data_IF_417615677772
#
_entry.id   IF_417615677772
#
_cell.length_a   1.000
_cell.length_b   1.000
_cell.length_c   1.000
_cell.angle_alpha   90.00
_cell.angle_beta   90.00
_cell.angle_gamma   90.00
#
_symmetry.space_group_name_H-M   'P 1'
#
loop_
_entity.id
_entity.type
_entity.pdbx_description
1 polymer ?
#
# COMPACT_ATOMS: atom_id res chain seq x y z
N UNK A 1 12.01 -7.86 -20.56
CA UNK A 1 12.17 -6.84 -19.35
C UNK A 1 11.47 -7.54 -18.17
N UNK A 2 12.21 -6.92 -17.41
CA UNK A 2 11.10 -7.51 -16.18
C UNK A 2 10.36 -5.93 -15.45
N UNK A 3 9.22 -6.41 -15.25
CA UNK A 3 8.46 -5.12 -14.35
C UNK A 3 9.30 -4.54 -13.33
N UNK A 4 9.35 -3.12 -13.22
CA UNK A 4 10.19 -2.78 -11.57
C UNK A 4 9.57 -2.51 -10.24
N UNK A 5 9.06 -2.89 -9.19
CA UNK A 5 8.99 -2.67 -7.73
C UNK A 5 9.98 -1.46 -7.03
N UNK A 6 9.06 -0.25 -7.23
CA UNK A 6 9.77 0.76 -6.69
C UNK A 6 9.45 0.84 -5.62
N UNK A 7 9.77 0.05 -3.75
CA UNK A 7 9.30 0.20 -2.67
C UNK A 7 9.77 0.20 -1.73
N UNK A 8 9.12 -0.14 0.02
CA UNK A 8 10.08 0.23 1.17
C UNK A 8 9.89 -1.22 1.79
N UNK A 9 11.05 -1.66 2.58
CA UNK A 9 10.84 -2.99 2.91
C UNK A 9 9.60 -3.17 4.09
N UNK A 10 9.52 -1.61 4.91
CA UNK A 10 8.60 -1.73 6.61
C UNK A 10 7.48 -0.84 5.37
N UNK A 11 7.15 -0.42 4.13
CA UNK A 11 6.01 0.00 4.01
C UNK A 11 4.71 -1.19 3.80
N UNK A 12 3.98 -1.20 4.51
CA UNK A 12 2.52 -1.86 4.68
C UNK A 12 1.70 -2.34 3.23
N UNK A 13 2.09 -1.06 2.30
CA UNK A 13 1.21 -1.14 0.53
C UNK A 13 2.64 -1.63 -0.12
N UNK A 14 3.32 -1.12 0.08
CA UNK A 14 4.73 -2.24 -0.36
C UNK A 14 4.48 -3.91 -0.42
N UNK A 15 4.63 -4.08 1.44
CA UNK A 15 4.40 -5.23 1.68
C UNK A 15 3.21 -6.07 0.52
N UNK A 16 2.22 -5.49 0.80
CA UNK A 16 0.71 -6.11 -0.03
C UNK A 16 1.05 -6.53 -1.66
N UNK A 17 1.58 -5.56 -2.31
CA UNK A 17 2.11 -5.67 -3.33
C UNK A 17 2.98 -6.77 -3.63
N UNK A 18 4.24 -6.92 -3.30
CA UNK A 18 4.98 -7.82 -3.09
C UNK A 18 4.10 -9.30 -2.73
N UNK A 19 3.74 -9.27 -1.72
CA UNK A 19 2.72 -10.30 -1.78
C UNK A 19 1.54 -10.60 -2.95
N UNK A 20 1.16 -9.91 -3.46
CA UNK A 20 -0.14 -9.84 -4.67
C UNK A 20 1.52 -10.62 -5.79
N UNK A 21 2.46 -9.94 -6.14
CA UNK A 21 3.09 -10.60 -7.17
C UNK A 21 3.99 -11.69 -7.18
N UNK A 22 4.28 -12.37 -5.65
CA UNK A 22 4.63 -13.45 -5.31
C UNK A 22 3.91 -14.68 -5.41
N UNK A 23 2.56 -14.29 -4.76
CA UNK A 23 1.51 -15.47 -4.71
C UNK A 23 0.91 -15.78 -6.08
N UNK A 24 1.12 -14.58 -7.59
CA UNK A 24 1.08 -14.97 -8.69
C UNK A 24 1.93 -15.36 -9.45
N UNK A 25 3.37 -15.33 -8.85
CA UNK A 25 4.63 -15.51 -9.28
C UNK A 25 5.05 -14.77 -10.61
N UNK A 26 4.91 -13.60 -10.29
CA UNK A 26 5.45 -12.72 -11.26
C UNK A 26 6.23 -12.27 -10.48
N UNK A 27 8.08 -12.47 -11.53
CA UNK A 27 9.20 -11.52 -11.34
C UNK A 27 9.12 -9.98 -11.16
N UNK A 28 9.80 -9.33 -10.45
CA UNK A 28 10.35 -7.79 -10.27
C UNK A 28 11.99 -7.69 -9.74
N UNK A 29 11.90 -6.47 -10.81
CA UNK A 29 12.93 -5.92 -10.28
C UNK A 29 12.74 -5.42 -8.34
N UNK A 30 13.74 -5.21 -7.73
CA UNK A 30 13.05 -4.92 -6.15
C UNK A 30 14.01 -3.51 -5.93
N UNK A 31 13.46 -2.53 -6.38
CA UNK A 31 13.63 -0.75 -6.23
C UNK A 31 13.72 -0.06 -5.02
N UNK A 32 14.67 -0.25 -4.23
CA UNK A 32 14.47 0.75 -2.73
C UNK A 32 14.19 1.99 -2.86
N UNK A 33 13.43 2.19 -2.22
CA UNK A 33 13.02 3.65 -1.74
C UNK A 33 13.23 4.36 -0.43
N UNK A 34 14.37 4.66 0.45
CA UNK A 34 13.86 4.83 1.28
C UNK A 34 13.37 6.19 1.85
N UNK A 35 12.37 5.53 2.66
CA UNK A 35 11.04 6.44 2.79
C UNK A 35 12.00 7.43 4.46
N UNK A 36 12.30 6.95 4.97
CA UNK A 36 13.19 7.68 6.18
C UNK A 36 14.06 8.89 5.92
N UNK A 37 14.99 8.67 4.97
CA UNK A 37 15.83 9.63 4.30
C UNK A 37 15.28 10.46 3.44
N UNK A 38 13.79 10.28 3.11
CA UNK A 38 12.78 11.53 2.34
C UNK A 38 13.23 10.71 0.78
N UNK A 39 13.89 9.67 0.25
CA UNK A 39 13.95 9.43 -1.39
C UNK A 39 13.00 9.40 -2.48
N UNK A 40 12.27 9.24 -1.49
CA UNK A 40 10.46 9.04 -2.32
C UNK A 40 10.51 10.74 -2.59
N UNK A 41 10.91 11.84 -2.24
CA UNK A 41 10.65 13.29 -2.30
C UNK A 41 11.27 13.92 -3.47
N UNK A 42 12.64 12.77 -3.67
CA UNK A 42 13.79 13.45 -4.64
C UNK A 42 13.28 13.47 -6.05
N UNK A 43 13.79 14.74 -6.36
CA UNK A 43 13.20 15.15 -7.97
C UNK A 43 13.14 13.76 -9.14
N UNK A 44 14.26 12.70 -8.92
CA UNK A 44 14.05 11.48 -9.93
C UNK A 44 12.92 10.32 -9.66
N UNK A 45 12.33 10.40 -8.37
CA UNK A 45 11.42 9.52 -7.69
C UNK A 45 10.18 10.17 -8.13
N UNK A 46 9.90 11.67 -7.70
CA UNK A 46 8.85 12.45 -8.14
C UNK A 46 8.52 12.82 -9.51
N UNK A 47 9.64 12.34 -9.95
CA UNK A 47 8.90 12.34 -11.99
C UNK A 47 8.23 11.40 -12.31
N UNK A 48 8.66 9.77 -11.66
CA UNK A 48 7.67 8.79 -11.55
C UNK A 48 6.54 8.48 -11.44
N UNK A 49 6.30 9.37 -9.64
CA UNK A 49 5.35 9.22 -9.00
C UNK A 49 5.42 10.55 -7.98
N UNK A 50 4.19 11.98 -8.90
CA UNK A 50 4.16 12.70 -8.35
C UNK A 50 3.31 12.77 -7.15
N UNK A 51 2.96 11.51 -6.91
CA UNK A 51 2.40 11.67 -5.49
C UNK A 51 3.45 11.52 -4.04
N UNK A 52 4.62 11.23 -4.66
CA UNK A 52 5.67 10.74 -3.52
C UNK A 52 5.25 9.75 -2.49
N UNK A 53 4.77 8.55 -3.36
CA UNK A 53 4.47 7.36 -2.10
C UNK A 53 5.07 6.35 -3.00
N UNK A 54 5.30 4.74 -2.07
CA UNK A 54 5.43 3.62 -2.45
C UNK A 54 4.28 2.37 -2.16
N UNK A 55 4.07 1.78 -3.13
CA UNK A 55 4.63 1.61 -4.04
C UNK A 55 4.19 2.30 -5.24
N UNK A 56 5.46 2.03 -6.13
CA UNK A 56 4.68 2.09 -7.58
C UNK A 56 5.56 1.04 -8.26
N UNK A 57 4.72 0.69 -9.40
CA UNK A 57 4.73 -0.51 -10.45
C UNK A 57 4.98 0.03 -11.61
N UNK A 58 6.53 -0.29 -12.85
CA UNK A 58 6.94 0.55 -13.72
C UNK A 58 6.68 -0.47 -14.34
N UNK A 59 6.07 -1.00 -15.71
CA UNK A 59 5.80 -1.66 -16.56
C UNK A 59 7.14 -1.31 -17.58
N UNK A 60 7.09 -3.19 -18.54
CA UNK A 60 7.72 -3.21 -19.76
C UNK A 60 8.29 -2.15 -20.45
N UNK A 61 6.85 -1.15 -20.92
CA UNK A 61 6.57 -0.27 -21.83
C UNK A 61 7.08 0.69 -21.20
N UNK A 62 7.42 1.03 -19.75
CA UNK A 62 7.34 2.31 -19.04
C UNK A 62 6.22 2.95 -18.40
N UNK A 63 5.22 2.22 -18.68
CA UNK A 63 4.08 2.96 -17.50
C UNK A 63 3.99 2.36 -16.12
N UNK A 64 3.71 3.46 -15.72
CA UNK A 64 3.94 3.16 -14.32
C UNK A 64 2.46 3.31 -13.41
N UNK A 65 2.27 2.19 -12.76
CA UNK A 65 1.65 2.12 -12.16
C UNK A 65 1.36 2.90 -10.41
N UNK A 66 0.32 3.44 -9.84
CA UNK A 66 0.38 3.98 -8.57
C UNK A 66 -0.73 3.15 -8.09
N UNK A 67 -0.67 3.75 -6.20
CA UNK A 67 -1.75 3.02 -5.49
C UNK A 67 -2.17 1.34 -5.65
N UNK A 68 -1.50 1.03 -4.47
CA UNK A 68 -1.38 -0.95 -4.46
C UNK A 68 -2.54 -1.00 -4.70
N UNK A 69 -3.90 -0.80 -4.06
CA UNK A 69 -5.33 -1.83 -4.82
C UNK A 69 -5.13 -1.53 -6.06
N UNK A 70 -5.76 -0.95 -6.86
CA UNK A 70 -5.62 -0.50 -7.95
C UNK A 70 -4.69 -1.34 -8.97
N UNK A 71 -3.21 -1.41 -8.05
CA UNK A 71 -2.20 -2.36 -9.08
C UNK A 71 -2.61 -3.56 -9.14
N UNK A 72 -3.38 -3.62 -7.64
CA UNK A 72 -3.52 -5.81 -7.30
C UNK A 72 -4.99 -5.88 -8.54
N UNK A 73 -5.60 -4.74 -8.45
CA UNK A 73 -6.86 -5.17 -9.40
C UNK A 73 -6.29 -5.16 -10.85
N UNK A 74 -5.13 -4.17 -11.83
CA UNK A 74 -5.18 -4.28 -12.43
C UNK A 74 -4.00 -6.20 -12.95
N UNK A 75 -3.58 -6.11 -11.70
CA UNK A 75 -2.93 -7.54 -11.82
C UNK A 75 -3.62 -8.83 -11.99
N UNK A 76 -5.29 -8.81 -11.12
CA UNK A 76 -6.21 -9.85 -11.16
C UNK A 76 -6.72 -10.01 -12.60
N UNK A 77 -6.90 -8.80 -13.54
CA UNK A 77 -7.37 -8.16 -14.80
C UNK A 77 -6.26 -9.15 -15.70
N UNK A 78 -5.66 -8.68 -15.67
CA UNK A 78 -4.04 -9.12 -16.70
C UNK A 78 -3.21 -10.62 -16.40
N UNK A 79 -3.70 -11.03 -15.19
CA UNK A 79 -2.44 -12.09 -14.65
C UNK A 79 -4.02 -13.03 -13.78
N UNK A 80 -5.07 -13.73 -14.44
CA UNK A 80 -6.06 -14.15 -13.82
C UNK A 80 -5.58 -15.37 -13.33
N UNK A 81 -4.54 -15.72 -13.56
CA UNK A 81 -4.39 -17.26 -13.07
C UNK A 81 -3.06 -17.42 -12.16
N UNK A 82 -3.01 -17.34 -10.86
CA UNK A 82 -3.77 -17.66 -9.87
C UNK A 82 -4.39 -16.72 -9.32
N UNK A 83 -5.92 -16.59 -9.28
CA UNK A 83 -6.98 -15.96 -8.11
C UNK A 83 -6.35 -15.55 -7.50
N UNK A 84 -6.59 -14.06 -7.43
CA UNK A 84 -6.22 -13.56 -5.61
C UNK A 84 -7.81 -12.81 -5.19
N UNK A 85 -8.89 -12.59 -6.16
CA UNK A 85 -10.31 -12.88 -6.09
C UNK A 85 -11.51 -14.42 -5.87
N UNK A 86 -12.22 -14.45 -5.33
CA UNK A 86 -13.43 -15.54 -5.52
C UNK A 86 -13.66 -15.17 -6.96
N UNK A 87 -15.02 -16.34 -7.17
CA UNK A 87 -15.54 -16.32 -8.89
C UNK A 87 -16.52 -15.14 -8.66
N UNK A 88 -17.71 -15.28 -7.44
CA UNK A 88 -18.72 -14.80 -7.77
C UNK A 88 -18.90 -13.30 -7.05
N UNK A 89 -19.37 -12.49 -7.82
CA UNK A 89 -19.87 -11.03 -7.60
C UNK A 89 -19.59 -10.43 -6.06
N UNK A 90 -20.46 -11.37 -5.62
CA UNK A 90 -21.15 -10.90 -3.70
C UNK A 90 -19.81 -11.46 -2.97
N UNK A 91 -19.14 -12.58 -3.18
CA UNK A 91 -17.47 -13.03 -2.47
C UNK A 91 -16.35 -11.68 -2.92
N UNK A 92 -16.56 -11.19 -4.16
CA UNK A 92 -15.34 -10.40 -4.42
C UNK A 92 -16.07 -8.80 -3.63
N UNK A 93 -17.13 -8.74 -3.80
CA UNK A 93 -17.64 -7.52 -2.69
C UNK A 93 -16.76 -7.72 -1.65
N UNK A 94 -17.16 -8.68 -0.69
CA UNK A 94 -16.37 -9.18 0.54
C UNK A 94 -15.28 -8.78 0.60
N UNK A 95 -14.50 -9.22 -0.37
CA UNK A 95 -13.10 -9.40 -0.26
C UNK A 95 -12.57 -8.21 -0.48
N UNK A 96 -13.29 -7.29 -1.27
CA UNK A 96 -12.88 -5.74 -1.10
C UNK A 96 -13.22 -4.97 -0.18
N UNK A 97 -14.37 -5.10 0.68
CA UNK A 97 -14.72 -4.33 1.89
C UNK A 97 -13.91 -4.39 2.90
N UNK A 98 -13.39 -5.95 3.41
CA UNK A 98 -12.08 -5.98 4.35
C UNK A 98 -10.97 -5.73 3.99
N UNK A 99 -10.38 -5.57 2.73
CA UNK A 99 -9.10 -4.77 1.95
C UNK A 99 -9.45 -3.52 2.02
N UNK A 100 -10.49 -2.92 2.02
CA UNK A 100 -10.58 -1.16 2.03
C UNK A 100 -10.60 -1.07 3.45
N UNK A 101 -10.93 -1.87 4.31
CA UNK A 101 -11.09 -1.46 5.78
C UNK A 101 -9.59 -0.69 6.24
N UNK A 102 -8.94 -2.07 5.86
CA UNK A 102 -7.26 -1.60 6.07
C UNK A 102 -6.72 -0.76 5.13
N UNK A 103 -6.99 -0.68 3.99
CA UNK A 103 -6.36 0.68 3.09
C UNK A 103 -6.78 2.01 2.57
N UNK A 104 -8.20 2.15 3.36
CA UNK A 104 -8.77 2.94 3.12
C UNK A 104 -8.98 4.35 4.86
N UNK A 105 -9.53 3.01 5.97
CA UNK A 105 -9.75 3.55 7.39
C UNK A 105 -8.58 3.63 8.03
N UNK A 106 -7.92 2.35 7.67
CA UNK A 106 -6.60 2.01 9.15
C UNK A 106 -4.94 2.47 8.05
N UNK A 107 -5.09 2.24 7.12
CA UNK A 107 -3.12 2.47 6.58
C UNK A 107 -3.55 4.07 6.52
N UNK A 108 -4.27 4.54 5.61
CA UNK A 108 -3.65 6.35 4.94
C UNK A 108 -3.68 7.42 6.56
N UNK A 109 -4.35 6.89 7.89
CA UNK A 109 -4.61 7.80 9.06
C UNK A 109 -3.11 7.51 9.62
N UNK A 110 -2.69 6.50 9.48
CA UNK A 110 -1.02 6.05 10.30
C UNK A 110 -0.37 5.87 9.25
N UNK A 111 0.13 6.42 8.01
CA UNK A 111 1.14 6.90 7.07
C UNK A 111 1.79 7.75 7.75
N UNK A 112 3.12 7.68 6.99
CA UNK A 112 4.09 8.33 7.94
C UNK A 112 4.16 9.83 8.25
N UNK A 113 3.85 10.28 6.67
CA UNK A 113 3.33 11.69 6.34
C UNK A 113 2.18 12.05 7.73
N UNK A 114 0.86 11.46 7.52
CA UNK A 114 0.26 12.06 8.40
C UNK A 114 0.69 11.94 9.94
N UNK A 115 1.17 10.86 10.44
CA UNK A 115 2.08 10.47 11.88
C UNK A 115 2.83 12.06 12.07
N UNK A 116 3.75 12.15 11.20
CA UNK A 116 4.46 13.07 11.28
C UNK A 116 3.55 14.52 11.56
N UNK A 117 2.96 15.23 10.93
CA UNK A 117 2.18 15.88 10.77
C UNK A 117 1.35 16.54 11.87
N UNK A 118 0.92 15.37 12.47
CA UNK A 118 -0.12 15.04 13.46
C UNK A 118 0.97 15.10 14.73
N UNK A 119 1.95 14.67 15.04
CA UNK A 119 3.00 14.93 16.11
C UNK A 119 3.51 16.55 16.35
N UNK A 120 3.64 16.81 14.79
CA UNK A 120 4.41 18.72 14.74
C UNK A 120 3.05 19.39 15.63
N UNK A 121 1.80 19.31 14.54
CA UNK A 121 1.03 19.86 15.36
C UNK A 121 0.19 20.19 16.97
N UNK A 122 0.65 19.07 17.22
CA UNK A 122 -0.10 18.23 18.52
C UNK A 122 1.25 18.99 19.61
N UNK A 123 2.21 18.75 19.28
CA UNK A 123 4.07 19.34 19.84
C UNK A 123 3.45 17.66 20.95
N UNK A 124 3.08 16.62 21.18
CA UNK A 124 3.03 15.53 21.87
C UNK A 124 3.83 14.88 21.15
N UNK A 125 4.87 14.60 20.01
CA UNK A 125 6.11 14.10 19.75
C UNK A 125 5.55 12.72 19.85
N UNK A 126 6.30 11.76 20.06
CA UNK A 126 6.19 10.04 19.55
C UNK A 126 5.20 9.35 20.57
N UNK A 127 4.87 10.13 21.75
CA UNK A 127 3.82 9.47 22.20
C UNK A 127 2.49 9.99 22.19
N UNK A 128 2.32 11.20 21.26
CA UNK A 128 1.05 11.48 20.42
C UNK A 128 1.11 10.39 19.32
N UNK A 129 1.81 10.06 18.33
CA UNK A 129 1.63 9.18 17.66
C UNK A 129 1.43 7.61 17.85
N UNK A 130 2.34 6.97 18.80
CA UNK A 130 1.33 5.95 19.52
C UNK A 130 -0.17 5.96 19.47
N UNK A 131 -0.46 6.65 20.35
CA UNK A 131 -1.96 7.00 20.95
C UNK A 131 -2.34 7.09 19.14
N UNK A 132 -1.97 7.76 18.44
CA UNK A 132 -3.17 8.00 17.49
C UNK A 132 -2.70 6.14 16.89
N UNK A 133 -1.66 6.13 16.61
CA UNK A 133 -1.54 4.67 16.34
C UNK A 133 -2.29 3.49 16.62
N UNK A 134 -2.58 3.20 17.94
CA UNK A 134 -3.24 2.55 18.99
C UNK A 134 -5.00 2.73 18.30
N UNK A 135 -5.42 4.15 18.39
CA UNK A 135 -6.58 4.33 18.59
C UNK A 135 -6.96 3.60 17.26
N UNK A 136 -6.63 3.94 16.13
CA UNK A 136 -6.74 3.80 15.05
C UNK A 136 -6.87 2.36 14.65
N UNK A 137 -6.10 1.42 15.03
CA UNK A 137 -5.56 0.46 14.77
C UNK A 137 -6.84 -0.73 15.60
N UNK A 138 -7.31 0.02 16.41
CA UNK A 138 -8.51 -0.79 17.76
C UNK A 138 -9.81 -0.29 17.02
N UNK A 139 -10.06 1.19 16.22
CA UNK A 139 -11.27 1.40 15.40
C UNK A 139 -11.56 0.64 14.55
N UNK A 140 -10.51 0.70 13.57
CA UNK A 140 -10.76 -0.45 12.54
C UNK A 140 -10.77 -2.26 12.82
N UNK A 141 -9.89 -2.69 14.02
CA UNK A 141 -9.56 -4.26 13.61
C UNK A 141 -11.31 -4.49 14.44
N UNK A 142 -11.27 -3.64 15.46
CA UNK A 142 -12.67 -4.53 16.13
C UNK A 142 -13.67 -4.75 15.36
N UNK A 143 -14.24 -4.14 14.43
CA UNK A 143 -15.42 -4.46 13.26
C UNK A 143 -14.86 -5.41 12.52
N UNK A 144 -13.77 -5.01 11.98
CA UNK A 144 -12.65 -6.11 10.92
C UNK A 144 -12.89 -7.80 11.97
N UNK A 145 -12.82 -8.17 13.08
CA UNK A 145 -13.24 -8.99 13.31
C UNK A 145 -14.33 -9.59 13.75
N UNK A 146 -15.36 -8.44 13.88
CA UNK A 146 -17.05 -9.44 13.77
C UNK A 146 -17.32 -9.31 12.05
N UNK A 147 -16.56 -9.35 11.18
CA UNK A 147 -16.88 -9.44 9.55
C UNK A 147 -15.76 -10.93 9.43
N UNK A 148 -15.12 -11.33 10.29
CA UNK A 148 -14.22 -12.53 9.83
C UNK A 148 -14.96 -13.98 10.45
#
# INVERSE_FOLDING_TARGET
MTMKLYNYFRSSTSTRLRAALNLKGLAYEYVGVHLVKGEHRAAPYTALNPQALVPALELEDGTVLTQSLAIMEWLEESYPQPPLLPATPIARARVRALAQMIALELHPVNNLRVMTYHAEVSGGGDAAKRAWMTHWVHTTFEPLEQML
#
